data_IF_254079890144
#
_entry.id   IF_254079890144
#
_cell.length_a   1.000
_cell.length_b   1.000
_cell.length_c   1.000
_cell.angle_alpha   90.00
_cell.angle_beta   90.00
_cell.angle_gamma   90.00
#
_symmetry.space_group_name_H-M   'P 1'
#
loop_
_entity.id
_entity.type
_entity.pdbx_description
1 polymer ?
#
# COMPACT_ATOMS: atom_id res chain seq x y z
N UNK A 1 -16.64 -9.89 -50.20
CA UNK A 1 -16.52 -10.17 -48.95
C UNK A 1 -15.15 -11.18 -48.65
N UNK A 2 -14.55 -9.95 -47.96
CA UNK A 2 -13.06 -10.28 -46.93
C UNK A 2 -13.72 -8.98 -45.31
N UNK A 3 -14.11 -9.11 -45.11
CA UNK A 3 -14.02 -8.27 -43.69
C UNK A 3 -14.39 -8.92 -42.36
N UNK A 4 -12.97 -9.39 -42.17
CA UNK A 4 -13.02 -10.11 -40.85
C UNK A 4 -11.50 -9.94 -40.21
N UNK A 5 -10.77 -9.35 -40.27
CA UNK A 5 -9.32 -9.19 -39.16
C UNK A 5 -9.13 -8.08 -38.81
N UNK A 6 -10.02 -7.00 -38.29
CA UNK A 6 -9.97 -6.73 -37.52
C UNK A 6 -10.41 -6.90 -35.87
N UNK A 7 -9.44 -8.27 -35.57
CA UNK A 7 -9.85 -8.71 -34.13
C UNK A 7 -8.72 -7.73 -33.10
N UNK A 8 -9.46 -7.22 -32.79
CA UNK A 8 -9.80 -5.82 -31.41
C UNK A 8 -9.65 -6.34 -30.27
N UNK A 9 -8.04 -6.69 -30.35
CA UNK A 9 -7.78 -7.49 -28.99
C UNK A 9 -7.61 -6.22 -28.05
N UNK A 10 -9.08 -5.85 -27.71
CA UNK A 10 -9.54 -5.21 -26.50
C UNK A 10 -8.70 -5.65 -25.08
N UNK A 11 -7.49 -5.50 -24.97
CA UNK A 11 -6.77 -5.78 -23.95
C UNK A 11 -7.35 -4.69 -23.04
N UNK A 12 -8.56 -5.63 -22.23
CA UNK A 12 -8.98 -4.65 -20.75
C UNK A 12 -7.87 -5.01 -19.65
N UNK A 13 -7.07 -4.40 -19.83
CA UNK A 13 -6.29 -3.88 -18.69
C UNK A 13 -6.86 -3.19 -17.63
N UNK A 14 -7.35 -4.58 -17.06
CA UNK A 14 -8.04 -4.09 -15.37
C UNK A 14 -7.15 -2.56 -14.88
N UNK A 15 -7.34 -1.54 -14.97
CA UNK A 15 -6.59 -0.53 -14.14
C UNK A 15 -6.95 -1.22 -12.36
N UNK A 16 -5.26 -1.40 -12.15
CA UNK A 16 -5.33 -1.91 -10.23
C UNK A 16 -6.05 -0.62 -9.36
N UNK A 17 -6.75 -1.44 -9.18
CA UNK A 17 -8.17 -0.28 -8.03
C UNK A 17 -7.43 -0.81 -6.60
N UNK A 18 -6.95 0.39 -5.67
CA UNK A 18 -7.04 0.54 -4.10
C UNK A 18 -7.91 1.17 -3.67
N UNK A 19 -8.66 0.43 -2.27
CA UNK A 19 -10.02 0.75 -1.44
C UNK A 19 -9.11 1.05 -0.15
N UNK A 20 -9.12 1.88 -0.01
CA UNK A 20 -8.88 2.13 1.77
C UNK A 20 -9.13 3.02 2.80
N UNK A 21 -9.31 3.05 3.94
CA UNK A 21 -10.34 3.35 4.95
C UNK A 21 -9.69 5.21 4.70
N UNK A 22 -10.59 6.01 4.06
CA UNK A 22 -10.56 7.41 3.82
C UNK A 22 -10.44 8.67 4.39
N UNK A 23 -10.43 8.03 5.67
CA UNK A 23 -10.47 9.33 7.25
C UNK A 23 -11.03 8.61 8.32
N UNK A 24 -10.14 8.91 9.12
CA UNK A 24 -10.72 8.65 10.57
C UNK A 24 -10.05 9.18 11.42
N UNK A 25 -10.45 9.65 12.94
CA UNK A 25 -10.79 10.41 13.75
C UNK A 25 -10.82 9.84 15.40
N UNK A 26 -9.71 9.61 15.80
CA UNK A 26 -9.86 8.81 17.81
C UNK A 26 -8.85 9.18 18.21
N UNK A 27 -9.21 8.92 19.16
CA UNK A 27 -8.61 9.66 20.61
C UNK A 27 -7.45 9.53 20.86
N UNK A 28 -6.64 9.79 21.49
CA UNK A 28 -5.19 9.07 21.72
C UNK A 28 -5.26 8.50 22.86
N UNK A 29 -4.18 7.58 22.73
CA UNK A 29 -4.37 5.93 23.59
C UNK A 29 -4.58 4.97 23.14
N UNK A 30 -5.92 5.20 22.30
CA UNK A 30 -7.09 4.04 21.78
C UNK A 30 -6.38 4.05 20.06
N UNK A 31 -6.62 1.92 20.32
CA UNK A 31 -6.38 1.65 19.28
C UNK A 31 -6.88 1.99 18.14
N UNK A 32 -6.72 1.39 16.23
CA UNK A 32 -7.32 2.37 15.37
C UNK A 32 -6.87 1.19 14.22
N UNK A 33 -7.44 0.84 13.40
CA UNK A 33 -7.04 0.14 12.44
C UNK A 33 -7.76 0.43 10.62
N UNK A 34 -6.69 0.93 10.10
CA UNK A 34 -6.85 1.30 8.42
C UNK A 34 -6.94 -0.04 7.80
N UNK A 35 -7.52 -0.12 7.02
CA UNK A 35 -8.17 -1.00 5.66
C UNK A 35 -7.60 -0.89 4.33
N UNK A 36 -7.59 -1.73 3.67
CA UNK A 36 -6.65 -1.81 2.69
C UNK A 36 -6.83 -2.73 1.61
N UNK A 37 -7.55 -2.79 0.63
CA UNK A 37 -7.70 -3.86 -1.24
C UNK A 37 -7.13 -3.48 -2.21
N UNK A 38 -7.03 -4.61 -2.13
CA UNK A 38 -7.03 -4.43 -4.29
C UNK A 38 -7.62 -5.99 -4.58
N UNK A 39 -7.83 -5.28 -6.17
CA UNK A 39 -8.56 -6.09 -7.56
C UNK A 39 -7.69 -7.11 -8.16
N UNK A 40 -6.53 -6.41 -8.61
CA UNK A 40 -5.77 -6.71 -9.31
C UNK A 40 -4.70 -7.67 -9.15
N UNK A 41 -5.17 -8.48 -8.15
CA UNK A 41 -4.01 -9.71 -7.70
C UNK A 41 -2.76 -9.41 -7.64
N UNK A 42 -1.79 -8.58 -7.20
CA UNK A 42 -0.65 -7.80 -7.32
C UNK A 42 -0.13 -8.28 -6.07
N UNK A 43 1.20 -8.73 -5.87
CA UNK A 43 1.83 -9.59 -5.09
C UNK A 43 1.95 -9.05 -3.89
N UNK A 44 2.52 -7.74 -4.31
CA UNK A 44 3.14 -6.55 -3.44
C UNK A 44 2.32 -5.79 -2.72
N UNK A 45 2.48 -5.38 -1.33
CA UNK A 45 1.27 -4.31 -0.71
C UNK A 45 2.04 -3.15 -0.06
N UNK A 46 1.88 -2.35 -0.03
CA UNK A 46 2.74 -1.15 0.73
C UNK A 46 1.84 -0.38 1.82
N UNK A 47 2.61 -0.19 2.78
CA UNK A 47 1.45 0.96 3.80
C UNK A 47 2.61 2.09 4.12
N UNK A 48 2.47 3.30 3.63
CA UNK A 48 3.25 4.63 3.78
C UNK A 48 2.55 5.62 4.77
N UNK A 49 3.34 6.28 5.75
CA UNK A 49 2.98 7.32 6.44
C UNK A 49 3.35 8.67 5.27
N UNK A 50 2.53 9.71 5.45
CA UNK A 50 2.99 10.90 4.84
C UNK A 50 3.14 12.00 5.99
N UNK A 51 3.58 12.23 6.38
CA UNK A 51 3.65 13.78 7.24
C UNK A 51 4.14 15.32 6.51
N UNK A 52 3.03 16.12 7.08
CA UNK A 52 3.26 16.88 6.06
C UNK A 52 4.76 18.08 6.02
N UNK A 53 5.32 18.01 5.15
CA UNK A 53 6.75 18.29 4.44
C UNK A 53 7.63 17.00 4.26
N UNK A 54 7.15 16.07 4.50
CA UNK A 54 8.14 15.22 4.71
C UNK A 54 7.77 14.18 3.20
N UNK A 55 8.65 13.15 2.64
CA UNK A 55 8.78 12.27 1.61
C UNK A 55 7.31 10.89 2.18
N UNK A 56 7.20 10.02 1.52
CA UNK A 56 6.27 8.73 2.10
C UNK A 56 7.55 8.06 2.75
N UNK A 57 7.45 7.34 3.84
CA UNK A 57 7.78 6.69 4.84
C UNK A 57 7.10 5.40 5.07
N UNK A 58 8.13 4.51 4.56
CA UNK A 58 7.67 2.63 4.57
C UNK A 58 7.26 2.53 6.17
N UNK A 59 6.20 2.12 6.29
CA UNK A 59 5.96 1.66 7.82
C UNK A 59 5.87 0.12 7.93
N UNK A 60 5.08 -0.89 6.77
CA UNK A 60 5.00 -1.73 6.57
C UNK A 60 5.07 -2.30 5.09
N UNK A 61 5.50 -3.59 4.71
CA UNK A 61 5.08 -4.00 3.24
C UNK A 61 5.43 -5.72 3.46
N UNK A 62 4.42 -6.39 2.34
CA UNK A 62 4.20 -7.70 2.06
C UNK A 62 4.41 -8.36 0.52
N UNK A 63 5.30 -9.17 0.43
CA UNK A 63 4.94 -10.04 -0.88
C UNK A 63 4.16 -10.64 -1.23
N UNK A 64 3.36 -11.03 -0.27
CA UNK A 64 2.34 -12.14 -0.53
C UNK A 64 1.66 -12.62 0.64
N UNK A 65 0.66 -13.00 0.88
CA UNK A 65 -0.37 -13.46 2.29
C UNK A 65 0.61 -14.24 2.97
N UNK A 66 0.49 -13.67 3.87
CA UNK A 66 0.97 -14.00 5.61
C UNK A 66 2.64 -13.61 5.39
N UNK A 67 2.87 -12.70 4.81
CA UNK A 67 4.87 -12.46 4.31
C UNK A 67 4.51 -10.93 4.90
N UNK A 68 4.30 -10.69 5.92
CA UNK A 68 4.72 -8.94 5.96
C UNK A 68 6.17 -8.77 6.49
N UNK A 69 6.83 -8.05 6.03
CA UNK A 69 7.87 -6.65 6.57
C UNK A 69 8.19 -5.88 7.31
N UNK A 70 8.81 -5.56 7.75
CA UNK A 70 9.06 -4.41 8.81
C UNK A 70 9.46 -3.23 8.10
N UNK A 71 8.68 -2.09 7.49
CA UNK A 71 9.51 -0.57 7.23
C UNK A 71 10.80 0.16 8.22
N UNK A 72 10.90 1.16 7.76
CA UNK A 72 12.18 1.96 8.32
C UNK A 72 11.01 2.51 9.93
N UNK A 73 9.66 2.74 9.92
CA UNK A 73 9.07 3.64 10.72
C UNK A 73 7.47 2.82 11.53
N UNK A 74 8.20 1.30 11.24
CA UNK A 74 6.97 0.20 12.20
C UNK A 74 6.58 0.34 13.73
N UNK A 75 7.35 1.19 14.70
CA UNK A 75 7.18 0.62 15.67
C UNK A 75 5.82 1.58 15.78
N UNK A 76 5.07 0.73 17.11
CA UNK A 76 3.81 1.27 17.15
C UNK A 76 2.77 0.61 16.22
N UNK A 77 2.83 0.11 14.91
CA UNK A 77 2.01 -0.21 13.93
C UNK A 77 2.13 -2.02 14.16
N UNK A 78 1.02 -2.63 13.54
CA UNK A 78 1.13 -4.49 13.11
C UNK A 78 0.75 -4.01 11.73
N UNK A 79 0.84 -4.70 10.97
CA UNK A 79 0.42 -4.91 9.56
C UNK A 79 -0.07 -6.83 9.45
N UNK A 80 -1.33 -6.89 8.90
CA UNK A 80 -1.92 -8.16 8.51
C UNK A 80 -2.00 -8.53 7.56
N UNK A 81 -1.80 -9.56 6.16
CA UNK A 81 -2.34 -9.76 5.15
C UNK A 81 -2.49 -10.96 5.01
N UNK A 82 -4.09 -10.94 5.39
CA UNK A 82 -4.32 -12.69 5.27
C UNK A 82 -4.75 -13.36 4.24
N UNK A 83 -4.54 -12.37 2.92
CA UNK A 83 -5.04 -12.87 2.13
C UNK A 83 -4.43 -11.98 0.52
N UNK A 84 -4.20 -12.39 -0.65
CA UNK A 84 -3.62 -11.79 -1.65
C UNK A 84 -4.31 -9.92 -1.65
N UNK A 85 -5.51 -9.89 -1.95
CA UNK A 85 -6.59 -8.98 -1.88
C UNK A 85 -5.92 -7.62 -0.69
N UNK A 86 -6.17 -8.27 0.98
CA UNK A 86 -6.25 -7.23 1.74
C UNK A 86 -5.20 -7.39 2.31
N UNK A 87 -4.53 -6.05 3.49
CA UNK A 87 -3.35 -5.58 3.63
C UNK A 87 -4.04 -4.07 4.50
N UNK A 88 -4.06 -5.24 5.96
CA UNK A 88 -4.52 -3.96 6.79
C UNK A 88 -3.53 -3.59 7.59
N UNK A 89 -3.53 -2.23 8.34
CA UNK A 89 -2.59 -1.87 9.20
C UNK A 89 -3.13 -1.36 10.58
N UNK A 90 -2.69 -1.76 11.65
CA UNK A 90 -3.31 -1.38 12.86
C UNK A 90 -2.11 -0.28 13.74
N UNK A 91 -2.85 0.63 14.05
CA UNK A 91 -2.73 1.67 15.05
C UNK A 91 -2.74 0.99 16.48
N UNK A 92 -1.63 0.31 17.43
CA UNK A 92 -1.52 -0.20 18.67
C UNK A 92 -1.67 0.97 19.60
N UNK A 93 -1.66 2.17 19.68
CA UNK A 93 -1.92 3.09 20.49
C UNK A 93 -1.83 4.22 19.77
N UNK A 94 -2.66 5.66 19.31
CA UNK A 94 -2.77 6.17 18.60
C UNK A 94 -1.81 7.41 19.48
N UNK A 95 -0.81 8.14 18.38
CA UNK A 95 -0.28 9.59 19.49
C UNK A 95 -0.33 10.71 18.30
N UNK A 96 -0.58 12.07 18.85
CA UNK A 96 -0.69 13.05 17.79
C UNK A 96 -0.06 13.31 17.04
N UNK A 97 1.63 13.08 16.79
CA UNK A 97 2.57 12.54 16.04
C UNK A 97 2.30 11.77 14.69
N UNK A 98 1.65 10.24 15.23
CA UNK A 98 0.88 9.82 13.93
C UNK A 98 -0.85 10.54 13.29
N UNK A 99 -0.79 11.82 13.41
CA UNK A 99 -1.87 12.55 12.35
C UNK A 99 -1.25 12.72 10.88
N UNK A 100 -1.59 12.19 10.40
CA UNK A 100 -0.93 12.50 9.02
C UNK A 100 -1.59 11.69 7.64
N UNK A 101 -1.10 11.68 6.50
CA UNK A 101 -1.70 10.90 5.46
C UNK A 101 -1.42 9.60 5.13
N UNK A 102 -2.44 8.60 5.34
CA UNK A 102 -1.54 7.35 5.38
C UNK A 102 -1.77 6.89 3.67
N UNK A 103 -1.10 5.92 3.00
CA UNK A 103 -1.07 5.18 1.85
C UNK A 103 -0.89 4.10 2.08
N UNK A 104 -1.90 3.60 1.30
CA UNK A 104 -1.89 2.15 1.09
C UNK A 104 -1.61 2.10 -0.56
N UNK A 105 -0.34 1.10 -1.36
CA UNK A 105 0.11 0.39 -2.39
C UNK A 105 0.18 -0.89 -2.51
N UNK A 106 -0.37 -1.22 -4.17
CA UNK A 106 0.66 -2.46 -4.17
C UNK A 106 0.95 -2.60 -5.69
N UNK A 107 1.69 -3.30 -6.15
CA UNK A 107 2.39 -3.54 -7.45
C UNK A 107 2.61 -5.28 -7.70
N UNK A 108 2.36 -5.84 -9.15
CA UNK A 108 2.19 -6.63 -9.59
C UNK A 108 3.69 -7.33 -9.20
N UNK A 109 4.78 -6.80 -8.97
CA UNK A 109 6.60 -7.21 -9.25
C UNK A 109 7.22 -5.98 -8.23
N UNK A 110 7.96 -6.81 -7.19
CA UNK A 110 8.91 -5.42 -6.39
C UNK A 110 9.81 -5.40 -7.76
N UNK A 111 9.97 -3.76 -7.88
CA UNK A 111 10.78 -3.22 -9.03
C UNK A 111 12.05 -3.68 -7.50
N UNK A 112 13.04 -4.36 -7.54
CA UNK A 112 14.19 -4.16 -7.04
C UNK A 112 14.68 -2.45 -6.87
N UNK A 113 14.56 -2.50 -5.56
CA UNK A 113 14.69 -0.86 -5.42
C UNK A 113 16.45 -0.66 -5.83
N UNK A 114 16.88 -0.65 -6.73
CA UNK A 114 17.98 -0.46 -6.88
C UNK A 114 18.91 0.98 -6.10
N UNK A 115 19.39 1.37 -4.79
CA UNK A 115 19.67 1.81 -4.17
C UNK A 115 20.48 3.08 -5.99
N UNK A 116 19.68 3.95 -6.53
CA UNK A 116 19.89 4.74 -7.11
C UNK A 116 20.11 5.79 -6.07
N UNK A 117 21.30 6.03 -5.50
CA UNK A 117 21.99 7.00 -4.40
C UNK A 117 21.38 8.32 -5.61
N UNK A 118 20.75 8.86 -5.12
CA UNK A 118 20.39 10.52 -5.81
C UNK A 118 21.04 11.28 -5.86
N UNK A 119 22.37 11.44 -7.10
CA UNK A 119 23.46 12.09 -7.41
C UNK A 119 22.67 13.67 -7.34
N UNK A 120 22.19 13.79 -6.97
CA UNK A 120 21.81 15.53 -7.43
C UNK A 120 22.60 16.64 -6.52
N UNK A 121 23.66 16.74 -7.45
CA UNK A 121 24.51 18.13 -6.96
C UNK A 121 24.11 19.42 -6.49
#
# INVERSE_FOLDING_TARGET
MWTAWCVAMYFFGARAKITQTSSLVVKEDEKATLTCSQNDNHNSMYWYLQQPGKGLQLIYYSFGAKQEQKGDIHTGYQAKRLNQADFNLDILSVKMNYSAVYFCASSLNTTLQSHLLSLHK
#
